data_IF_461524788738
#
_entry.id   IF_461524788738
#
_cell.length_a   1.000
_cell.length_b   1.000
_cell.length_c   1.000
_cell.angle_alpha   90.00
_cell.angle_beta   90.00
_cell.angle_gamma   90.00
#
_symmetry.space_group_name_H-M   'P 1'
#
loop_
_entity.id
_entity.type
_entity.pdbx_description
1 polymer ?
#
# COMPACT_ATOMS: atom_id res chain seq x y z
N UNK A 1 -3.88 24.16 3.87
CA UNK A 1 -3.01 24.79 2.72
C UNK A 1 -2.21 23.21 2.33
N UNK A 2 -1.69 22.82 3.51
CA UNK A 2 -1.27 21.16 3.23
C UNK A 2 -2.23 20.14 2.01
N UNK A 3 -3.53 19.93 2.33
CA UNK A 3 -3.98 18.96 1.76
C UNK A 3 -4.18 19.31 -0.01
N UNK A 4 -4.23 20.71 -0.20
CA UNK A 4 -4.41 21.10 -1.67
C UNK A 4 -3.07 20.73 -2.55
N UNK A 5 -1.64 20.80 -1.96
CA UNK A 5 -0.74 20.36 -2.77
C UNK A 5 -0.68 19.13 -3.06
N UNK A 6 -0.63 18.37 -1.83
CA UNK A 6 -0.81 16.40 -1.85
C UNK A 6 -2.15 16.19 -2.91
N UNK A 7 -3.44 16.45 -3.05
CA UNK A 7 -4.61 16.47 -3.65
C UNK A 7 -4.30 16.87 -5.38
N UNK A 8 -3.83 18.06 -5.77
CA UNK A 8 -3.00 18.16 -6.81
C UNK A 8 -2.29 16.85 -7.45
N UNK A 9 -1.17 16.51 -6.71
CA UNK A 9 -0.30 15.36 -7.13
C UNK A 9 -1.10 14.35 -7.55
N UNK A 10 -2.04 14.33 -6.58
CA UNK A 10 -2.85 12.36 -6.35
C UNK A 10 -3.45 12.34 -7.90
N UNK A 11 -4.35 14.00 -7.99
CA UNK A 11 -5.11 13.81 -9.26
C UNK A 11 -4.32 14.03 -10.35
N UNK A 12 -3.22 14.33 -10.52
CA UNK A 12 -2.05 14.00 -11.90
C UNK A 12 -1.68 12.77 -12.06
N UNK A 13 -1.98 11.72 -11.26
CA UNK A 13 -1.79 10.15 -11.95
C UNK A 13 -2.57 9.82 -12.72
N UNK A 14 -2.38 9.32 -13.81
CA UNK A 14 -3.51 9.11 -14.94
C UNK A 14 -4.38 7.90 -14.79
N UNK A 15 -4.14 7.00 -14.04
CA UNK A 15 -4.58 6.31 -13.40
C UNK A 15 -5.93 6.44 -11.84
N UNK A 16 -5.96 7.63 -11.48
CA UNK A 16 -6.74 8.20 -10.66
C UNK A 16 -7.71 8.78 -11.52
N UNK A 17 -9.29 8.05 -11.40
CA UNK A 17 -10.25 9.19 -11.66
C UNK A 17 -10.85 10.14 -10.73
N UNK A 18 -10.87 9.40 -9.41
CA UNK A 18 -11.45 10.27 -8.30
C UNK A 18 -10.31 10.45 -6.87
N UNK A 19 -10.41 12.01 -6.64
CA UNK A 19 -9.78 11.97 -5.02
C UNK A 19 -10.46 12.44 -4.32
N UNK A 20 -11.52 11.60 -3.05
CA UNK A 20 -12.34 12.28 -2.28
C UNK A 20 -11.02 12.78 -1.09
N UNK A 21 -11.62 13.78 -0.10
CA UNK A 21 -10.71 13.70 1.55
C UNK A 21 -11.96 13.18 2.71
N UNK A 22 -11.15 12.39 3.17
CA UNK A 22 -12.10 11.91 4.56
C UNK A 22 -11.46 12.82 5.45
N UNK A 23 -12.15 13.70 5.94
CA UNK A 23 -11.79 14.92 6.84
C UNK A 23 -11.69 14.09 8.55
N UNK A 24 -12.42 13.24 8.59
CA UNK A 24 -12.23 12.35 10.00
C UNK A 24 -11.19 11.38 10.26
N UNK A 25 -11.13 11.07 9.17
CA UNK A 25 -9.58 10.09 8.88
C UNK A 25 -8.45 10.79 8.76
N UNK A 26 -8.62 12.17 8.49
CA UNK A 26 -7.44 13.15 7.97
C UNK A 26 -6.79 12.31 6.61
N UNK A 27 -7.77 11.79 5.83
CA UNK A 27 -6.82 10.92 4.58
C UNK A 27 -7.54 10.85 3.09
N UNK A 28 -6.30 10.62 2.09
CA UNK A 28 -7.38 10.89 0.36
C UNK A 28 -7.71 9.67 0.39
N UNK A 29 -9.08 9.64 -0.53
CA UNK A 29 -9.33 8.09 -1.05
C UNK A 29 -9.28 8.26 -2.20
N UNK A 30 -8.38 7.80 -2.80
CA UNK A 30 -8.46 7.44 -4.30
C UNK A 30 -9.39 6.45 -4.99
N UNK A 31 -10.42 6.57 -5.78
CA UNK A 31 -10.82 5.91 -7.04
C UNK A 31 -10.23 5.71 -8.34
N UNK A 32 -10.10 4.49 -9.05
CA UNK A 32 -8.73 4.19 -9.77
C UNK A 32 -9.79 3.41 -10.97
N UNK A 33 -9.10 4.15 -12.18
CA UNK A 33 -9.95 3.75 -13.44
C UNK A 33 -9.78 2.46 -13.53
N UNK A 34 -11.18 1.58 -13.96
CA UNK A 34 -11.34 -0.03 -13.75
C UNK A 34 -10.09 0.03 -15.19
N UNK A 35 -9.59 -1.04 -14.67
CA UNK A 35 -8.42 -1.81 -15.51
C UNK A 35 -6.99 -1.13 -15.47
N UNK A 36 -6.80 -0.21 -14.72
CA UNK A 36 -5.87 0.26 -14.78
C UNK A 36 -4.86 -0.66 -13.70
N UNK A 37 -3.83 -0.22 -14.01
CA UNK A 37 -2.47 -1.38 -13.13
C UNK A 37 -2.16 -0.28 -12.11
N UNK A 38 -2.28 0.23 -11.14
CA UNK A 38 -1.92 0.80 -10.51
C UNK A 38 -0.26 0.77 -9.48
N UNK A 39 0.31 1.52 -9.85
CA UNK A 39 1.67 1.17 -8.74
C UNK A 39 1.72 2.06 -7.74
N UNK A 40 1.96 1.41 -6.39
CA UNK A 40 1.93 2.45 -4.66
C UNK A 40 3.38 2.63 -5.00
N UNK A 41 4.37 2.64 -5.71
CA UNK A 41 5.74 3.20 -5.41
C UNK A 41 5.18 4.78 -6.02
N UNK A 42 4.49 4.91 -6.83
CA UNK A 42 4.03 6.15 -8.07
C UNK A 42 3.46 7.25 -6.81
N UNK A 43 2.64 6.53 -5.89
CA UNK A 43 1.40 7.00 -5.44
C UNK A 43 2.06 8.16 -4.31
N UNK A 44 3.19 6.91 -3.85
CA UNK A 44 4.63 7.28 -2.66
C UNK A 44 5.47 8.81 -3.24
N UNK A 45 5.99 8.41 -4.48
CA UNK A 45 6.54 9.42 -5.55
C UNK A 45 5.90 10.94 -5.11
N UNK A 46 4.42 10.68 -5.60
CA UNK A 46 3.69 11.83 -5.46
C UNK A 46 3.27 12.57 -4.27
N UNK A 47 2.80 11.94 -3.35
CA UNK A 47 2.93 12.64 -2.20
C UNK A 47 4.49 13.28 -1.23
N UNK A 48 5.27 12.65 -1.58
CA UNK A 48 6.60 13.06 -1.48
C UNK A 48 7.00 14.03 -2.51
N UNK A 49 6.54 14.37 -3.60
CA UNK A 49 6.70 15.13 -4.71
C UNK A 49 6.03 16.54 -4.21
N UNK A 50 5.11 16.16 -3.54
CA UNK A 50 3.99 17.67 -2.44
C UNK A 50 4.89 18.11 -1.66
N UNK A 51 5.66 17.19 -1.07
CA UNK A 51 6.27 17.47 0.30
C UNK A 51 5.90 16.99 1.23
N UNK A 52 5.20 15.53 1.44
CA UNK A 52 4.50 14.96 2.21
C UNK A 52 5.31 13.57 2.80
N UNK A 53 4.77 13.45 3.59
CA UNK A 53 5.32 11.55 3.73
C UNK A 53 3.92 11.06 3.91
N UNK A 54 4.24 9.83 3.87
CA UNK A 54 3.35 8.32 3.56
C UNK A 54 2.78 8.21 5.38
N UNK A 55 1.95 8.24 5.60
CA UNK A 55 1.81 7.77 7.44
C UNK A 55 1.11 6.73 7.11
N UNK A 56 0.40 6.08 6.19
CA UNK A 56 -0.34 4.57 6.25
C UNK A 56 -0.89 4.73 5.05
N UNK A 57 -0.89 3.48 3.89
CA UNK A 57 -1.48 3.57 2.68
C UNK A 57 -1.95 2.12 3.14
N UNK A 58 -3.29 2.38 2.76
CA UNK A 58 -4.71 0.97 2.53
C UNK A 58 -4.80 1.22 0.93
N UNK A 59 -4.62 -0.55 0.70
CA UNK A 59 -5.14 -0.54 -0.73
C UNK A 59 -6.83 -1.95 -0.62
N UNK A 60 -7.34 -1.57 -1.60
CA UNK A 60 -8.59 -2.17 -1.46
C UNK A 60 -8.28 -3.02 -2.72
N UNK A 61 -7.96 -4.69 -2.26
CA UNK A 61 -7.66 -5.79 -3.41
C UNK A 61 -9.09 -6.41 -3.66
N UNK A 62 -9.43 -6.83 -5.02
CA UNK A 62 -10.66 -7.41 -5.50
C UNK A 62 -9.77 -9.17 -5.33
N UNK A 63 -9.64 -10.19 -4.13
CA UNK A 63 -9.53 -11.26 -4.40
C UNK A 63 -9.90 -12.54 -4.66
N UNK A 64 -9.65 -13.20 -5.69
CA UNK A 64 -10.53 -14.46 -6.18
C UNK A 64 -9.79 -15.55 -5.46
N UNK A 65 -10.03 -16.15 -4.61
CA UNK A 65 -9.70 -17.28 -3.72
C UNK A 65 -7.99 -17.29 -3.31
N UNK A 66 -8.03 -15.96 -3.13
CA UNK A 66 -6.12 -15.87 -3.12
C UNK A 66 -5.68 -16.63 -1.26
N UNK A 67 -5.10 -17.69 -1.41
CA UNK A 67 -4.61 -17.62 -0.19
C UNK A 67 -3.30 -17.23 0.72
N UNK A 68 -3.97 -16.53 1.58
CA UNK A 68 -3.02 -15.77 2.61
C UNK A 68 -2.40 -15.94 3.78
N UNK A 69 -1.24 -16.81 3.90
CA UNK A 69 -0.45 -16.66 5.32
C UNK A 69 0.59 -16.34 5.52
N UNK A 70 1.39 -15.81 6.71
CA UNK A 70 2.74 -15.05 6.51
C UNK A 70 3.74 -15.88 5.58
N UNK A 71 4.62 -15.03 4.84
CA UNK A 71 5.79 -15.44 3.78
C UNK A 71 5.44 -15.96 3.05
N UNK A 72 3.98 -16.10 2.49
CA UNK A 72 3.31 -16.15 1.33
C UNK A 72 3.44 -14.94 0.28
N UNK A 73 3.29 -14.91 -1.14
CA UNK A 73 3.42 -14.05 -1.92
C UNK A 73 2.13 -14.35 -3.03
N UNK A 74 2.00 -13.51 -3.53
CA UNK A 74 1.21 -13.42 -5.13
C UNK A 74 1.72 -12.62 -5.63
N UNK A 75 1.74 -12.43 -7.11
CA UNK A 75 2.00 -11.72 -7.96
C UNK A 75 0.80 -10.71 -8.94
N UNK A 76 0.69 -9.83 -8.91
CA UNK A 76 -0.39 -8.81 -9.95
C UNK A 76 0.51 -7.67 -10.57
N UNK A 77 0.24 -7.15 -11.66
CA UNK A 77 0.64 -6.55 -12.45
C UNK A 77 2.31 -6.20 -12.26
N UNK A 78 3.30 -7.33 -12.82
CA UNK A 78 4.61 -7.54 -12.30
C UNK A 78 4.74 -6.83 -10.96
N UNK A 79 4.07 -7.22 -10.04
CA UNK A 79 4.19 -6.70 -8.76
C UNK A 79 4.41 -7.82 -7.90
N UNK A 80 5.36 -7.86 -6.93
CA UNK A 80 5.00 -9.09 -6.17
C UNK A 80 4.87 -8.61 -4.61
N UNK A 81 3.60 -9.13 -3.81
CA UNK A 81 3.22 -8.69 -2.65
C UNK A 81 3.61 -10.30 -1.71
N UNK A 82 4.06 -10.07 -0.95
CA UNK A 82 3.81 -10.69 0.34
C UNK A 82 3.12 -10.85 1.35
N UNK A 83 2.14 -11.27 2.03
CA UNK A 83 1.91 -11.53 3.33
C UNK A 83 2.57 -11.54 4.63
N UNK A 84 2.82 -10.22 5.34
CA UNK A 84 3.24 -10.63 7.06
C UNK A 84 1.83 -9.93 7.64
N UNK A 85 2.50 -10.14 9.45
CA UNK A 85 1.28 -10.32 10.36
C UNK A 85 -0.01 -10.51 9.78
N UNK A 86 -0.17 -11.72 9.26
CA UNK A 86 -1.69 -11.58 8.41
C UNK A 86 -2.48 -13.62 9.17
N UNK A 87 -3.33 -13.36 9.67
CA UNK A 87 -4.26 -14.57 9.84
C UNK A 87 -4.34 -15.48 8.74
N UNK A 88 -3.49 -16.94 9.00
CA UNK A 88 -3.90 -17.55 7.89
C UNK A 88 -5.13 -17.95 7.27
N UNK A 89 -5.83 -17.82 6.33
CA UNK A 89 -7.28 -17.89 5.14
C UNK A 89 -7.02 -17.83 4.07
N UNK A 90 -7.99 -17.72 3.18
CA UNK A 90 -8.29 -18.14 1.88
C UNK A 90 -9.07 -16.40 1.73
N UNK A 91 -8.85 -15.71 1.10
CA UNK A 91 -9.54 -14.17 1.02
C UNK A 91 -9.74 -13.91 -0.40
N UNK A 92 -11.32 -13.72 -0.69
CA UNK A 92 -12.36 -13.54 -1.42
C UNK A 92 -12.90 -11.95 -1.38
N UNK A 93 -13.14 -11.63 -2.52
CA UNK A 93 -13.60 -10.31 -2.90
C UNK A 93 -12.68 -9.13 -2.17
N UNK A 94 -13.64 -8.16 -1.72
CA UNK A 94 -12.91 -6.68 -2.06
C UNK A 94 -12.52 -6.93 -0.12
N UNK A 95 -11.04 -7.02 -0.32
CA UNK A 95 -10.56 -6.80 0.80
C UNK A 95 -9.27 -5.56 1.11
N UNK A 96 -9.49 -5.18 2.27
CA UNK A 96 -8.31 -3.94 2.47
C UNK A 96 -6.97 -4.71 3.03
N UNK A 97 -5.90 -3.98 2.42
CA UNK A 97 -4.86 -4.27 2.80
C UNK A 97 -3.83 -3.55 3.16
N UNK A 98 -2.72 -3.27 4.18
CA UNK A 98 -1.88 -2.01 4.52
C UNK A 98 -0.60 -2.53 4.01
N UNK A 99 0.14 -1.31 3.38
CA UNK A 99 1.35 -1.32 2.84
C UNK A 99 2.50 -1.43 3.83
N UNK A 100 3.22 -1.94 4.45
CA UNK A 100 4.32 -2.31 5.68
C UNK A 100 5.59 -1.47 5.40
N UNK A 101 6.22 -1.47 3.82
CA UNK A 101 7.29 -1.34 3.57
C UNK A 101 7.75 0.24 3.99
N UNK A 102 8.64 0.61 4.07
CA UNK A 102 9.42 2.13 4.08
C UNK A 102 8.89 3.24 3.18
N UNK A 103 8.22 4.29 3.89
CA UNK A 103 7.88 5.05 3.38
C UNK A 103 6.28 4.94 2.90
N UNK A 104 5.60 4.08 3.68
CA UNK A 104 4.47 3.57 3.43
C UNK A 104 3.94 3.89 4.98
N UNK A 105 4.72 3.66 5.87
CA UNK A 105 4.68 3.78 7.05
C UNK A 105 5.50 4.82 7.95
N UNK A 106 5.07 5.46 9.18
CA UNK A 106 5.63 6.28 9.67
C UNK A 106 7.16 5.28 10.16
N UNK A 107 8.20 6.40 10.72
CA UNK A 107 9.14 5.74 10.36
C UNK A 107 9.40 4.90 11.61
N UNK A 108 8.34 5.33 13.32
CA UNK A 108 8.57 4.32 14.35
C UNK A 108 8.14 3.13 14.17
N UNK A 109 6.85 3.36 13.14
CA UNK A 109 6.19 1.70 13.13
C UNK A 109 7.60 0.79 11.89
N UNK A 110 8.16 1.44 10.73
CA UNK A 110 8.73 0.54 10.21
C UNK A 110 10.02 0.33 11.01
N UNK A 111 10.41 0.71 12.07
CA UNK A 111 11.50 0.09 12.87
C UNK A 111 11.01 -0.48 14.25
N UNK A 112 10.11 -0.81 14.11
CA UNK A 112 9.43 -2.17 14.77
C UNK A 112 9.19 -3.62 14.07
N UNK A 113 8.67 -3.06 12.36
CA UNK A 113 8.30 -3.85 11.64
C UNK A 113 9.68 -4.80 11.18
N UNK A 114 10.44 -3.69 10.81
CA UNK A 114 12.57 -5.05 10.61
C UNK A 114 12.82 -5.39 11.55
N UNK A 115 12.50 -5.22 12.89
CA UNK A 115 13.24 -6.01 13.98
C UNK A 115 12.18 -7.51 13.93
N UNK A 116 11.36 -7.57 13.04
CA UNK A 116 10.84 -8.82 12.29
C UNK A 116 11.31 -9.69 11.55
N UNK A 117 12.72 -8.86 11.08
CA UNK A 117 12.87 -9.71 9.57
C UNK A 117 13.88 -10.74 10.01
N UNK A 118 14.27 -11.25 10.88
CA UNK A 118 14.33 -13.27 11.19
C UNK A 118 12.71 -13.86 11.13
N UNK A 119 11.64 -13.14 11.04
CA UNK A 119 10.61 -13.67 11.26
C UNK A 119 9.63 -13.47 9.41
N UNK A 120 10.51 -12.58 8.90
CA UNK A 120 9.95 -12.12 7.47
C UNK A 120 11.62 -12.02 7.42
N UNK A 121 11.97 -12.78 6.36
CA UNK A 121 13.22 -12.56 5.94
C UNK A 121 13.54 -11.60 4.41
N UNK A 122 12.23 -11.83 3.74
CA UNK A 122 12.08 -11.14 2.27
C UNK A 122 11.86 -9.46 2.75
N UNK A 123 11.53 -9.21 4.11
CA UNK A 123 11.49 -7.55 4.43
C UNK A 123 12.64 -7.31 4.79
N UNK A 124 14.04 -7.91 5.24
CA UNK A 124 15.32 -7.43 5.02
C UNK A 124 15.75 -7.18 3.51
N UNK A 125 15.23 -7.38 2.63
CA UNK A 125 15.59 -6.99 0.95
C UNK A 125 14.60 -5.80 0.39
N UNK A 126 15.61 -4.87 -0.29
CA UNK A 126 14.77 -3.69 -0.60
C UNK A 126 14.43 -4.31 -2.24
N UNK A 127 13.40 -4.42 -2.35
CA UNK A 127 12.76 -4.35 -3.64
C UNK A 127 11.80 -3.09 -4.62
N UNK A 128 11.91 -2.57 -5.78
CA UNK A 128 11.03 -2.08 -5.99
C UNK A 128 9.67 -2.37 -6.98
N UNK A 129 9.85 -3.47 -6.93
CA UNK A 129 8.54 -4.48 -7.21
C UNK A 129 7.82 -5.75 -6.40
N UNK A 130 8.64 -5.25 -4.75
CA UNK A 130 8.14 -6.75 -3.61
C UNK A 130 7.59 -5.69 -2.85
N UNK A 131 6.12 -5.85 -2.41
CA UNK A 131 5.77 -5.18 -1.34
C UNK A 131 5.59 -6.22 -0.18
N UNK A 132 5.21 -5.56 1.25
CA UNK A 132 4.69 -6.73 2.24
C UNK A 132 3.55 -6.03 2.59
N UNK A 133 2.17 -6.77 2.89
CA UNK A 133 1.05 -6.12 2.88
C UNK A 133 0.17 -6.95 4.28
N UNK A 134 -0.11 -6.60 4.93
CA UNK A 134 -0.82 -6.88 5.83
C UNK A 134 -2.41 -6.89 5.92
N UNK A 135 -3.65 -8.10 6.11
CA UNK A 135 -4.99 -7.96 5.54
C UNK A 135 -5.47 -7.21 6.88
N UNK A 136 -6.42 -6.39 6.78
CA UNK A 136 -7.11 -5.68 8.00
C UNK A 136 -8.29 -6.45 8.13
#
# INVERSE_FOLDING_TARGET
MCSKATYKQLTSIPEVEKVETDLNKTAFILHFKSGSAVNVGDLKKKVEDAGFSVGELVVVFNFNNQKAENNSSFTQDNITYTFMDTKPGVLAGEVKVQILDKGFVVEKEYKKLSKLSKQYPSYATINNNLYHIKTL
#
